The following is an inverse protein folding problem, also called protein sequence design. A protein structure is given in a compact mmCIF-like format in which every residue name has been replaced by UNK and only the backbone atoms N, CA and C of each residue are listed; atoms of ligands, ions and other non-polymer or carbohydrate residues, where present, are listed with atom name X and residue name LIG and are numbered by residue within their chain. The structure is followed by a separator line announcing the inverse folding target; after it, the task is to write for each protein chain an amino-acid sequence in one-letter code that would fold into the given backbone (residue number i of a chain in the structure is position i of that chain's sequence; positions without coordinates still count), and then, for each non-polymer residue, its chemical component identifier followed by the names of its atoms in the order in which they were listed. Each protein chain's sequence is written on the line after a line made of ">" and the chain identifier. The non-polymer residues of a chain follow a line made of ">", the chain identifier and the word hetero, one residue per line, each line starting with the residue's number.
data_IF_366460958698
#
_entry.id   IF_366460958698
#
_cell.length_a   1.000
_cell.length_b   1.000
_cell.length_c   1.000
_cell.angle_alpha   90.00
_cell.angle_beta   90.00
_cell.angle_gamma   90.00
#
_symmetry.space_group_name_H-M   'P 1'
#
loop_
_entity.id
_entity.type
_entity.pdbx_description
1 polymer ?
#
# COMPACT_ATOMS: atom_id res chain seq x y z
N UNK A 1 -2.73 21.63 8.61
CA UNK A 1 -3.56 22.78 8.67
C UNK A 1 -4.23 23.57 7.36
N UNK A 2 -3.60 22.37 5.95
CA UNK A 2 -4.45 23.10 5.03
C UNK A 2 -5.83 22.70 4.60
N UNK A 3 -6.40 21.59 4.93
CA UNK A 3 -7.79 20.89 4.16
C UNK A 3 -8.47 21.50 5.01
N UNK A 4 -8.37 21.63 6.79
CA UNK A 4 -9.36 22.18 7.79
C UNK A 4 -10.23 23.72 7.31
N UNK A 5 -9.26 23.88 6.84
CA UNK A 5 -9.42 25.84 6.03
C UNK A 5 -10.39 26.44 5.22
N UNK A 6 -10.31 25.18 4.20
CA UNK A 6 -11.03 25.25 3.17
C UNK A 6 -12.03 24.51 2.62
N UNK A 7 -11.71 23.00 3.36
CA UNK A 7 -13.03 22.25 3.40
C UNK A 7 -13.79 21.83 4.62
N UNK A 8 -15.05 21.71 4.49
CA UNK A 8 -16.15 21.33 5.47
C UNK A 8 -15.27 19.61 5.68
N UNK A 9 -14.62 19.69 7.36
CA UNK A 9 -14.27 18.35 7.48
C UNK A 9 -15.57 17.39 8.49
N UNK A 10 -15.42 16.47 7.46
CA UNK A 10 -16.55 15.10 8.38
C UNK A 10 -15.55 14.38 9.21
N UNK A 11 -16.09 13.76 10.45
CA UNK A 11 -15.72 12.15 10.97
C UNK A 11 -15.92 10.94 10.28
N UNK A 12 -15.21 10.54 9.23
CA UNK A 12 -15.60 9.39 8.62
C UNK A 12 -14.80 8.32 8.69
N UNK A 13 -15.22 6.78 9.49
CA UNK A 13 -14.55 5.82 9.54
C UNK A 13 -13.24 5.72 10.57
N UNK A 14 -13.20 6.90 11.37
CA UNK A 14 -11.79 7.11 12.43
C UNK A 14 -11.43 8.52 11.74
N UNK A 15 -11.43 8.88 10.81
CA UNK A 15 -10.52 10.16 10.37
C UNK A 15 -11.41 11.28 10.03
N UNK A 16 -10.64 12.55 10.03
CA UNK A 16 -11.36 13.23 9.70
C UNK A 16 -11.34 14.06 8.76
N UNK A 17 -11.93 13.91 7.22
CA UNK A 17 -12.12 14.15 6.39
C UNK A 17 -12.38 15.22 5.44
N UNK A 18 -11.86 16.10 4.07
CA UNK A 18 -12.57 17.04 3.55
C UNK A 18 -13.70 16.38 2.93
N UNK A 19 -14.86 16.71 2.91
CA UNK A 19 -16.06 16.39 2.04
C UNK A 19 -16.48 17.52 1.04
N UNK A 20 -16.57 18.85 1.42
CA UNK A 20 -17.08 19.75 0.58
C UNK A 20 -16.41 21.05 0.56
N UNK A 21 -15.50 21.40 -0.42
CA UNK A 21 -15.07 22.97 -0.09
C UNK A 21 -16.16 23.98 0.53
N UNK A 22 -15.78 24.85 1.18
CA UNK A 22 -16.12 25.60 1.48
C UNK A 22 -17.20 27.46 0.54
N UNK A 23 -16.08 26.82 -0.37
CA UNK A 23 -16.78 27.23 -2.09
C UNK A 23 -17.48 26.98 -2.76
N UNK A 24 -18.32 27.33 -3.58
CA UNK A 24 -19.53 26.80 -4.32
C UNK A 24 -18.23 26.47 -5.60
N UNK A 25 -17.64 25.28 -6.13
CA UNK A 25 -16.54 25.21 -6.95
C UNK A 25 -17.14 23.49 -7.50
N UNK A 26 -17.85 23.35 -7.51
CA UNK A 26 -18.18 21.36 -8.18
C UNK A 26 -18.28 21.56 -9.82
N UNK A 27 -18.52 22.93 -10.36
CA UNK A 27 -18.64 23.15 -12.05
C UNK A 27 -17.37 23.43 -12.38
N UNK A 28 -16.77 23.95 -11.09
CA UNK A 28 -15.06 24.36 -11.34
C UNK A 28 -14.52 23.12 -11.76
N UNK A 29 -14.36 22.35 -10.20
CA UNK A 29 -13.90 21.25 -10.54
C UNK A 29 -13.96 19.90 -11.64
N UNK A 30 -15.58 20.04 -11.86
CA UNK A 30 -15.37 19.05 -12.58
C UNK A 30 -14.99 19.49 -14.22
N UNK A 31 -15.13 20.91 -14.65
CA UNK A 31 -14.02 21.62 -15.81
C UNK A 31 -12.52 21.57 -15.50
N UNK A 32 -12.19 21.52 -14.70
CA UNK A 32 -10.22 21.35 -14.11
C UNK A 32 -10.33 19.84 -14.33
N UNK A 33 -11.14 18.90 -13.66
CA UNK A 33 -10.92 17.81 -13.83
C UNK A 33 -10.63 17.24 -15.71
N UNK A 34 -11.59 17.83 -16.40
CA UNK A 34 -11.37 17.58 -17.57
C UNK A 34 -10.53 18.13 -18.68
N UNK A 35 -10.28 19.46 -18.45
CA UNK A 35 -8.98 20.12 -19.05
C UNK A 35 -7.86 20.26 -18.25
N UNK A 36 -8.10 20.14 -17.29
CA UNK A 36 -6.34 20.87 -16.32
C UNK A 36 -5.71 19.49 -15.62
N UNK A 37 -5.72 19.44 -14.51
CA UNK A 37 -5.53 18.61 -13.34
C UNK A 37 -6.15 18.66 -11.92
N UNK A 38 -6.51 17.80 -11.17
CA UNK A 38 -7.04 17.97 -9.79
C UNK A 38 -6.45 16.64 -9.14
N UNK A 39 -5.93 17.15 -7.77
CA UNK A 39 -5.05 16.54 -6.77
C UNK A 39 -6.35 15.77 -5.38
N UNK A 40 -6.45 14.62 -5.29
CA UNK A 40 -7.52 14.08 -4.02
C UNK A 40 -6.47 13.76 -3.16
N UNK A 41 -6.49 13.68 -2.15
CA UNK A 41 -5.78 13.37 -1.03
C UNK A 41 -6.36 11.49 -0.06
N UNK A 42 -5.85 10.29 -0.69
CA UNK A 42 -6.64 9.34 -0.57
C UNK A 42 -5.76 8.62 0.85
N UNK A 43 -4.52 9.53 1.38
CA UNK A 43 -3.72 8.98 2.50
C UNK A 43 -4.77 8.28 3.71
N UNK A 44 -5.91 8.33 3.11
CA UNK A 44 -6.87 7.78 4.95
C UNK A 44 -6.96 5.89 4.59
N UNK A 45 -6.59 5.40 3.13
CA UNK A 45 -6.06 4.35 2.65
C UNK A 45 -5.74 3.28 3.50
N UNK A 46 -6.50 2.06 3.80
CA UNK A 46 -5.59 1.60 4.68
C UNK A 46 -4.47 0.63 3.64
N UNK A 47 -3.13 0.70 4.01
CA UNK A 47 -2.33 -0.44 2.95
C UNK A 47 -1.52 -1.54 4.16
N UNK A 48 -1.14 -2.86 3.26
CA UNK A 48 -1.30 -4.07 3.99
C UNK A 48 0.41 -4.07 3.10
N UNK A 49 1.05 -4.47 4.04
CA UNK A 49 2.48 -4.92 2.89
C UNK A 49 2.91 -6.52 3.14
N UNK A 50 2.65 -7.00 2.28
CA UNK A 50 3.18 -8.39 2.57
C UNK A 50 4.52 -8.78 1.84
N UNK A 51 5.58 -9.80 2.57
CA UNK A 51 6.71 -9.75 2.23
C UNK A 51 6.76 -11.19 2.50
N UNK A 52 7.45 -11.95 1.09
CA UNK A 52 7.69 -13.47 1.16
C UNK A 52 8.02 -14.01 -0.63
N UNK A 53 8.09 -15.33 -0.49
CA UNK A 53 8.19 -15.65 -1.77
C UNK A 53 7.09 -15.64 -2.86
N UNK A 54 7.38 -15.33 -3.76
CA UNK A 54 6.16 -14.55 -5.05
C UNK A 54 5.33 -15.93 -4.88
N UNK A 55 5.25 -17.08 -4.90
CA UNK A 55 4.46 -18.72 -5.24
C UNK A 55 3.45 -18.15 -4.17
N UNK A 56 3.87 -18.18 -2.42
CA UNK A 56 3.19 -18.11 -1.08
C UNK A 56 2.02 -17.07 -1.56
N UNK A 57 2.93 -15.52 -1.84
CA UNK A 57 2.08 -14.37 -2.41
C UNK A 57 0.55 -14.87 -3.19
N UNK A 58 1.21 -14.93 -4.56
CA UNK A 58 0.29 -15.91 -5.38
C UNK A 58 -0.73 -16.53 -5.05
N UNK A 59 -1.07 -17.36 -4.31
CA UNK A 59 -1.42 -18.56 -3.83
C UNK A 59 -2.36 -17.82 -2.79
N UNK A 60 -1.87 -16.96 -1.80
CA UNK A 60 -2.53 -16.02 -0.89
C UNK A 60 -3.35 -15.00 -1.64
N UNK A 61 -3.52 -14.62 -2.78
CA UNK A 61 -3.78 -13.61 -3.96
C UNK A 61 -4.86 -14.54 -4.23
N UNK A 62 -4.61 -15.53 -4.73
CA UNK A 62 -5.58 -16.88 -5.48
C UNK A 62 -6.99 -17.06 -3.93
N UNK A 63 -6.07 -17.24 -3.36
CA UNK A 63 -7.60 -17.40 -2.24
C UNK A 63 -7.93 -16.40 -1.92
N UNK A 64 -7.60 -15.03 -1.48
CA UNK A 64 -8.80 -14.23 -1.75
C UNK A 64 -9.46 -13.74 -2.88
N UNK A 65 -9.42 -14.34 -3.87
CA UNK A 65 -10.28 -13.73 -4.79
C UNK A 65 -9.51 -13.34 -6.23
N UNK A 66 -8.35 -12.93 -6.05
CA UNK A 66 -7.56 -13.05 -7.16
C UNK A 66 -7.93 -13.63 -8.47
N UNK A 67 -8.33 -13.17 -9.63
CA UNK A 67 -8.45 -14.13 -10.77
C UNK A 67 -7.07 -14.35 -11.63
N UNK A 68 -6.62 -15.44 -11.52
CA UNK A 68 -5.84 -16.72 -12.50
C UNK A 68 -5.20 -15.78 -13.39
N UNK A 69 -6.26 -15.50 -14.37
CA UNK A 69 -5.18 -14.54 -15.63
C UNK A 69 -5.00 -12.99 -15.15
N UNK A 70 -5.49 -12.22 -14.36
CA UNK A 70 -4.62 -11.65 -14.11
C UNK A 70 -3.68 -11.80 -13.37
N UNK A 71 -3.44 -12.41 -12.41
CA UNK A 71 -2.12 -12.93 -11.36
C UNK A 71 -1.20 -13.88 -12.51
N UNK A 72 -1.48 -14.31 -13.71
CA UNK A 72 -0.93 -14.74 -14.19
C UNK A 72 0.50 -13.94 -15.68
N UNK A 73 -0.09 -12.46 -15.55
CA UNK A 73 0.44 -11.13 -16.22
C UNK A 73 1.86 -11.12 -16.02
N UNK A 74 2.91 -11.35 -16.75
CA UNK A 74 4.13 -10.82 -16.31
C UNK A 74 3.94 -9.41 -15.38
N UNK A 75 3.78 -8.32 -16.16
CA UNK A 75 3.48 -6.80 -15.86
C UNK A 75 3.41 -6.57 -14.60
N UNK A 76 2.48 -7.68 -13.94
CA UNK A 76 1.61 -7.76 -12.63
C UNK A 76 3.00 -7.99 -11.98
N UNK A 77 3.38 -9.25 -12.13
CA UNK A 77 4.12 -9.76 -10.99
C UNK A 77 5.61 -8.82 -11.10
N UNK A 78 5.80 -8.50 -12.09
CA UNK A 78 7.06 -7.24 -12.15
C UNK A 78 7.05 -5.94 -11.77
N UNK A 79 5.77 -6.19 -10.81
CA UNK A 79 5.28 -4.64 -10.29
C UNK A 79 5.16 -3.12 -11.48
N UNK A 80 4.95 -3.70 -12.52
CA UNK A 80 5.01 -2.66 -13.84
C UNK A 80 3.40 -2.29 -13.38
N UNK A 81 2.71 -2.82 -13.50
CA UNK A 81 1.26 -2.77 -13.18
C UNK A 81 0.26 -3.08 -11.74
N UNK A 82 -0.70 -2.35 -11.63
CA UNK A 82 -1.93 -2.65 -10.58
C UNK A 82 -2.58 -3.59 -10.86
N UNK A 83 -3.04 -4.56 -9.87
CA UNK A 83 -3.85 -5.52 -10.04
C UNK A 83 -5.28 -4.95 -9.06
N UNK A 84 -6.65 -5.03 -9.55
CA UNK A 84 -7.76 -4.84 -9.04
C UNK A 84 -8.20 -6.39 -8.15
N UNK A 85 -8.95 -6.25 -6.85
CA UNK A 85 -9.97 -7.81 -6.89
C UNK A 85 -10.55 -7.72 -6.16
N UNK A 86 -11.74 -8.34 -5.87
CA UNK A 86 -12.86 -8.57 -4.80
C UNK A 86 -12.36 -9.06 -3.28
N UNK A 87 -11.65 -8.75 -2.36
CA UNK A 87 -11.31 -9.28 -1.34
C UNK A 87 -12.36 -10.83 -0.95
N UNK A 88 -12.55 -12.03 -1.18
CA UNK A 88 -13.23 -12.78 -0.52
C UNK A 88 -13.06 -13.35 0.95
N UNK A 89 -13.66 -13.78 2.15
CA UNK A 89 -13.70 -14.37 2.62
C UNK A 89 -14.03 -15.91 2.52
N UNK A 90 -12.94 -16.68 2.67
CA UNK A 90 -13.31 -17.95 2.79
C UNK A 90 -14.07 -18.51 3.93
N UNK A 91 -15.82 -19.27 3.47
CA UNK A 91 -16.12 -19.85 4.16
C UNK A 91 -16.01 -21.57 4.56
N UNK A 92 -16.61 -22.02 5.83
CA UNK A 92 -16.60 -23.17 5.38
C UNK A 92 -18.10 -23.74 4.76
N UNK A 93 -17.55 -25.11 4.15
CA UNK A 93 -18.79 -25.30 3.25
C UNK A 93 -19.63 -26.05 4.08
N UNK A 94 -21.34 -25.50 3.58
CA UNK A 94 -21.81 -25.08 2.43
C UNK A 94 -21.56 -24.05 2.03
N UNK A 95 -21.46 -22.75 3.04
CA UNK A 95 -21.30 -21.10 2.58
C UNK A 95 -20.95 -21.00 1.69
N UNK A 96 -21.15 -20.12 0.72
CA UNK A 96 -20.43 -19.17 -0.32
C UNK A 96 -19.51 -18.95 0.12
N UNK A 97 -18.30 -17.93 -0.09
CA UNK A 97 -17.32 -17.52 -0.07
C UNK A 97 -17.70 -15.83 0.11
N UNK A 98 -18.15 -14.68 1.26
CA UNK A 98 -18.17 -13.83 1.66
C UNK A 98 -17.18 -12.56 0.95
N UNK A 99 -17.85 -11.68 0.51
CA UNK A 99 -17.24 -10.64 -0.24
C UNK A 99 -17.09 -9.37 0.78
N UNK A 100 -15.60 -9.02 1.34
CA UNK A 100 -15.01 -7.87 1.65
C UNK A 100 -15.49 -6.69 1.55
N UNK A 101 -14.56 -6.70 0.56
CA UNK A 101 -14.37 -5.01 0.09
C UNK A 101 -13.20 -5.48 -1.58
N UNK A 102 -13.87 -4.22 -2.10
CA UNK A 102 -12.57 -3.96 -3.17
C UNK A 102 -11.49 -3.66 -2.72
N UNK A 103 -10.29 -3.95 -3.11
CA UNK A 103 -8.77 -4.08 -3.02
C UNK A 103 -8.27 -3.75 -4.75
N UNK A 104 -7.11 -2.76 -4.09
CA UNK A 104 -6.26 -2.71 -5.55
C UNK A 104 -4.67 -3.44 -4.78
N UNK A 105 -3.97 -3.91 -5.69
CA UNK A 105 -2.84 -4.53 -5.01
C UNK A 105 -1.27 -4.44 -5.83
N UNK A 106 -0.30 -4.20 -5.52
CA UNK A 106 0.58 -3.58 -6.25
C UNK A 106 2.14 -4.64 -5.91
N UNK A 107 2.27 -5.40 -6.65
CA UNK A 107 4.15 -5.65 -6.47
C UNK A 107 5.20 -4.73 -6.69
N UNK A 108 5.78 -4.93 -5.49
CA UNK A 108 7.44 -3.89 -5.56
C UNK A 108 8.14 -4.13 -6.50
N UNK A 109 8.81 -3.73 -7.09
CA UNK A 109 9.57 -4.08 -8.09
C UNK A 109 10.83 -5.42 -7.59
N UNK A 110 11.33 -5.83 -8.73
CA UNK A 110 12.20 -7.12 -9.14
C UNK A 110 13.11 -7.00 -8.27
N UNK A 111 13.77 -7.03 -7.00
CA UNK A 111 15.26 -6.86 -6.77
C UNK A 111 15.45 -8.10 -6.80
N UNK A 112 16.70 -8.52 -7.16
CA UNK A 112 17.56 -9.62 -7.91
C UNK A 112 17.55 -11.06 -6.85
N UNK A 113 16.29 -11.32 -6.65
CA UNK A 113 15.43 -12.74 -6.01
C UNK A 113 14.35 -12.76 -5.57
N UNK A 114 13.43 -13.91 -6.10
CA UNK A 114 11.99 -13.87 -6.16
C UNK A 114 11.45 -14.57 -4.59
N UNK A 115 12.51 -14.74 -3.59
CA UNK A 115 12.38 -15.14 -2.40
C UNK A 115 11.85 -14.12 -1.23
N UNK A 116 11.97 -13.07 -1.73
CA UNK A 116 11.53 -11.94 -0.90
C UNK A 116 10.90 -10.71 -1.65
N UNK A 117 9.54 -11.14 -2.31
CA UNK A 117 8.96 -10.47 -2.89
C UNK A 117 8.03 -9.64 -2.36
N UNK A 118 8.04 -8.32 -1.91
CA UNK A 118 6.80 -7.09 -1.28
C UNK A 118 6.06 -7.07 -2.21
N UNK A 119 4.58 -7.11 -1.49
CA UNK A 119 3.54 -7.25 -2.12
C UNK A 119 2.50 -6.26 -1.60
N UNK A 120 1.91 -5.02 -1.91
CA UNK A 120 1.09 -3.58 -0.92
C UNK A 120 -0.15 -4.27 -1.35
N UNK A 121 -1.23 -4.30 -0.56
CA UNK A 121 -2.44 -4.80 -0.71
C UNK A 121 -3.39 -3.35 -0.20
N UNK A 122 -3.96 -2.28 -0.66
CA UNK A 122 -4.78 -1.43 -0.67
C UNK A 122 -6.12 -1.54 -0.31
N UNK A 123 -6.96 -0.87 0.57
CA UNK A 123 -8.17 -1.04 0.79
C UNK A 123 -8.81 0.07 1.64
N UNK A 124 -10.16 0.16 1.45
CA UNK A 124 -10.71 1.01 1.93
C UNK A 124 -11.10 1.28 3.57
N UNK A 125 -10.53 2.44 4.80
CA UNK A 125 -10.72 2.13 6.17
C UNK A 125 -11.61 1.43 6.84
N UNK A 126 -13.05 1.01 6.51
CA UNK A 126 -14.15 1.09 6.59
C UNK A 126 -14.16 -0.64 6.76
N UNK A 127 -13.17 -1.22 5.99
CA UNK A 127 -12.86 -2.54 5.96
C UNK A 127 -11.71 -3.10 6.02
N UNK A 128 -10.79 -2.24 6.93
CA UNK A 128 -9.18 -2.42 6.99
C UNK A 128 -9.21 -3.62 7.86
N UNK A 129 -10.11 -3.58 9.16
CA UNK A 129 -10.35 -4.11 10.23
C UNK A 129 -10.40 -6.01 9.60
N UNK A 130 -11.55 -6.19 9.11
CA UNK A 130 -11.99 -7.36 8.25
C UNK A 130 -11.13 -7.65 7.27
N UNK A 131 -10.28 -6.91 6.36
CA UNK A 131 -9.34 -7.03 5.32
C UNK A 131 -8.06 -7.76 5.92
N UNK A 132 -7.60 -6.70 7.19
CA UNK A 132 -6.21 -7.91 7.59
C UNK A 132 -6.71 -9.45 8.30
N UNK A 133 -7.97 -9.66 9.14
CA UNK A 133 -7.97 -10.36 9.57
C UNK A 133 -8.16 -11.59 8.11
N UNK A 134 -8.79 -11.71 7.15
CA UNK A 134 -8.99 -12.64 6.42
C UNK A 134 -7.53 -12.48 5.17
N UNK A 135 -6.61 -11.79 5.21
CA UNK A 135 -5.25 -11.23 4.70
C UNK A 135 -4.42 -12.59 5.75
N UNK A 136 -4.55 -11.95 7.17
CA UNK A 136 -3.90 -12.75 8.58
C UNK A 136 -4.55 -14.80 7.96
N UNK A 137 -5.93 -14.89 8.04
CA UNK A 137 -6.29 -16.57 7.74
C UNK A 137 -6.21 -16.72 6.67
N UNK A 138 -5.78 -15.98 5.81
CA UNK A 138 -4.84 -16.37 3.79
C UNK A 138 -3.52 -17.05 4.04
N UNK A 139 -2.45 -15.83 4.84
CA UNK A 139 -1.15 -16.69 5.51
C UNK A 139 -0.87 -17.22 6.27
N UNK A 140 -1.84 -17.71 7.12
CA UNK A 140 -2.21 -18.77 8.20
C UNK A 140 -2.19 -19.78 7.37
N UNK A 141 -2.91 -20.27 6.33
CA UNK A 141 -3.44 -21.29 5.57
C UNK A 141 -2.55 -21.51 4.42
N UNK A 142 -2.06 -20.91 4.11
CA UNK A 142 -1.09 -20.98 3.18
C UNK A 142 0.78 -21.21 3.97
N UNK A 143 0.89 -21.20 4.97
CA UNK A 143 2.39 -21.60 5.72
C UNK A 143 2.54 -22.92 5.22
N UNK A 144 3.99 -22.80 4.93
CA UNK A 144 4.43 -24.20 4.81
C UNK A 144 4.65 -25.02 5.74
N UNK A 145 4.66 -26.43 5.90
CA UNK A 145 4.81 -27.57 6.87
C UNK A 145 6.02 -27.04 7.97
N UNK A 146 7.01 -26.40 7.30
CA UNK A 146 8.51 -25.82 8.03
C UNK A 146 8.10 -24.33 8.97
N UNK A 147 7.36 -24.01 8.64
CA UNK A 147 6.97 -22.70 9.63
C UNK A 147 6.18 -23.21 11.19
N UNK A 148 7.09 -22.89 12.20
CA UNK A 148 6.99 -22.95 13.78
C UNK A 148 6.32 -21.69 14.11
N UNK A 149 6.08 -20.67 13.00
CA UNK A 149 5.69 -19.08 13.87
C UNK A 149 4.85 -19.52 13.99
N UNK A 150 4.00 -18.52 15.16
CA UNK A 150 2.67 -18.77 15.97
C UNK A 150 2.29 -17.61 14.91
N UNK A 151 0.99 -17.25 14.34
CA UNK A 151 0.26 -16.11 13.41
C UNK A 151 -0.80 -15.65 15.33
N UNK A 152 -0.15 -14.64 15.70
CA UNK A 152 -1.28 -14.44 16.80
C UNK A 152 -2.24 -13.01 15.44
N UNK A 153 -3.49 -13.15 15.84
CA UNK A 153 -4.33 -12.53 15.18
C UNK A 153 -3.80 -10.83 15.13
N UNK A 154 -3.79 -9.93 14.22
CA UNK A 154 -3.71 -8.79 14.09
C UNK A 154 -4.55 -8.28 15.57
N UNK A 155 -4.40 -7.65 16.18
CA UNK A 155 -4.36 -7.09 17.64
C UNK A 155 -5.42 -5.46 16.67
N UNK A 156 -7.03 -5.63 16.90
CA UNK A 156 -7.58 -4.78 16.69
C UNK A 156 -7.17 -3.52 17.61
N UNK A 157 -6.73 -2.59 17.44
CA UNK A 157 -6.09 -1.12 18.18
C UNK A 157 -7.70 -0.56 17.38
N UNK A 158 -8.61 -0.70 18.39
CA UNK A 158 -9.65 0.57 18.14
C UNK A 158 -8.88 1.63 19.00
N UNK A 159 -8.31 2.56 18.34
CA UNK A 159 -7.84 3.89 18.79
C UNK A 159 -9.00 4.58 18.24
N UNK A 160 -9.94 5.55 18.77
CA UNK A 160 -10.53 7.04 18.67
C UNK A 160 -9.17 7.55 18.56
N UNK A 161 -9.39 8.82 17.91
CA UNK A 161 -8.51 10.30 17.67
C UNK A 161 -7.21 10.12 18.57
N UNK A 162 -6.28 10.89 17.46
CA UNK A 162 -5.31 11.94 17.06
C UNK A 162 -4.28 11.57 18.88
N UNK A 163 -2.64 11.09 18.40
CA UNK A 163 -1.44 11.60 18.73
C UNK A 163 -0.78 11.00 18.05
N UNK A 164 -0.19 11.88 16.81
CA UNK A 164 1.41 11.53 16.32
C UNK A 164 2.24 11.12 16.91
N UNK A 165 2.67 9.89 16.81
CA UNK A 165 4.09 9.96 17.15
C UNK A 165 4.57 8.67 16.53
N UNK A 166 5.43 8.49 15.44
CA UNK A 166 6.38 7.44 15.10
C UNK A 166 7.03 6.40 15.65
N UNK A 167 5.87 5.84 16.61
CA UNK A 167 5.99 4.06 16.44
C UNK A 167 5.33 3.31 15.95
N UNK A 168 6.77 2.61 14.93
CA UNK A 168 6.06 1.70 14.52
C UNK A 168 5.49 0.42 15.56
N UNK A 169 4.23 0.37 15.27
CA UNK A 169 3.28 -0.67 16.04
C UNK A 169 3.69 -2.12 15.34
N UNK A 170 4.49 -2.99 15.88
CA UNK A 170 4.48 -4.00 15.56
C UNK A 170 3.38 -4.76 15.66
N UNK A 171 2.70 -4.93 14.23
CA UNK A 171 1.32 -5.33 13.87
C UNK A 171 2.03 -7.02 13.89
N UNK A 172 1.87 -7.69 15.08
CA UNK A 172 2.18 -9.22 14.91
C UNK A 172 2.34 -9.71 13.31
N UNK A 173 3.19 -10.74 13.10
CA UNK A 173 3.34 -10.99 11.45
C UNK A 173 4.53 -11.03 10.85
N UNK A 174 5.98 -11.20 11.59
CA UNK A 174 6.51 -11.30 11.66
C UNK A 174 7.07 -12.62 11.35
N UNK A 175 7.05 -13.66 10.24
CA UNK A 175 7.46 -15.10 10.11
C UNK A 175 9.32 -15.17 10.44
N UNK A 176 9.62 -15.24 11.22
CA UNK A 176 10.72 -15.01 11.84
C UNK A 176 11.61 -16.22 10.80
N UNK A 177 11.24 -17.28 11.00
CA UNK A 177 11.40 -18.48 9.61
C UNK A 177 12.30 -17.57 8.01
N UNK A 178 11.73 -16.93 7.82
CA UNK A 178 12.35 -16.57 6.37
C UNK A 178 11.47 -17.21 5.12
N UNK A 179 10.31 -18.24 5.71
CA UNK A 179 10.03 -19.11 4.44
C UNK A 179 8.66 -18.93 4.17
N UNK A 180 8.05 -18.43 5.25
CA UNK A 180 6.42 -18.10 5.37
C UNK A 180 6.34 -16.75 4.65
N UNK A 181 5.08 -16.26 4.70
CA UNK A 181 4.35 -14.78 4.43
C UNK A 181 4.66 -13.93 5.46
N UNK A 182 5.30 -12.80 5.87
CA UNK A 182 4.93 -11.58 6.90
C UNK A 182 3.56 -10.57 6.15
N UNK A 183 3.09 -10.12 7.13
CA UNK A 183 1.65 -9.12 7.20
C UNK A 183 2.32 -8.03 7.73
N UNK A 184 2.29 -6.78 7.59
CA UNK A 184 2.46 -5.58 7.98
C UNK A 184 1.68 -4.57 7.28
N UNK A 185 0.84 -4.12 8.71
CA UNK A 185 -0.05 -2.83 8.28
C UNK A 185 0.56 -1.53 8.57
N UNK A 186 0.90 -0.65 7.28
CA UNK A 186 1.75 0.69 7.04
C UNK A 186 0.85 1.91 7.57
N UNK A 187 0.75 2.12 8.26
CA UNK A 187 0.20 3.38 9.29
C UNK A 187 1.23 4.62 8.27
N UNK A 188 2.14 5.19 7.83
CA UNK A 188 3.01 6.02 7.40
C UNK A 188 3.26 6.24 6.00
N UNK A 189 1.81 6.05 5.39
CA UNK A 189 1.71 6.12 3.94
C UNK A 189 1.08 7.05 3.34
N UNK A 190 1.00 8.36 2.57
CA UNK A 190 0.07 8.59 2.23
C UNK A 190 0.08 8.77 0.55
N UNK A 191 -1.07 8.85 0.44
CA UNK A 191 -1.19 8.25 -0.93
C UNK A 191 -1.96 9.64 -1.72
N UNK A 192 -1.71 9.82 -3.10
CA UNK A 192 -1.84 11.27 -3.85
C UNK A 192 -2.28 10.64 -5.12
N UNK A 193 -3.67 11.09 -5.09
CA UNK A 193 -4.25 10.73 -6.76
C UNK A 193 -4.75 11.85 -7.29
N UNK A 194 -4.20 11.77 -8.49
CA UNK A 194 -4.08 13.20 -9.41
C UNK A 194 -4.61 12.74 -10.80
N UNK A 195 -5.63 13.40 -10.72
CA UNK A 195 -6.55 13.38 -12.21
C UNK A 195 -6.60 14.01 -13.05
N UNK A 196 -6.75 14.03 -14.36
CA UNK A 196 -7.23 14.94 -15.76
C UNK A 196 -6.05 15.30 -16.66
N UNK A 197 -5.95 15.35 -17.79
CA UNK A 197 -5.10 15.52 -18.62
C UNK A 197 -3.88 15.79 -18.50
N UNK A 198 -3.86 17.05 -17.87
CA UNK A 198 -2.24 17.99 -17.23
C UNK A 198 -1.85 17.57 -16.21
N UNK A 199 -2.56 16.54 -15.62
CA UNK A 199 -1.86 16.25 -14.18
C UNK A 199 -0.19 15.46 -14.32
N UNK A 200 0.23 14.66 -15.29
CA UNK A 200 1.16 14.22 -15.34
C UNK A 200 2.56 15.22 -15.89
N UNK A 201 1.99 16.29 -16.44
CA UNK A 201 2.89 17.36 -17.22
C UNK A 201 2.89 18.25 -15.65
N UNK A 202 2.65 18.77 -14.97
CA UNK A 202 2.33 19.16 -13.52
C UNK A 202 2.83 18.44 -13.02
N UNK A 203 3.02 17.02 -12.50
CA UNK A 203 3.91 15.95 -12.02
C UNK A 203 5.34 16.17 -12.92
N UNK A 204 5.55 16.53 -13.73
CA UNK A 204 6.92 16.42 -14.75
C UNK A 204 7.61 17.65 -13.71
N UNK A 205 6.99 18.84 -13.82
CA UNK A 205 7.77 20.03 -13.82
C UNK A 205 7.73 19.92 -11.86
N UNK A 206 7.20 19.48 -11.40
CA UNK A 206 7.42 19.68 -10.17
C UNK A 206 8.16 18.57 -9.59
N UNK A 207 8.25 17.42 -9.44
CA UNK A 207 9.37 16.20 -9.64
C UNK A 207 10.73 16.06 -10.14
N UNK A 208 11.46 16.57 -9.35
CA UNK A 208 12.99 16.73 -9.96
C UNK A 208 13.73 15.27 -9.76
N UNK A 209 13.90 14.39 -10.17
CA UNK A 209 14.77 13.09 -10.18
C UNK A 209 16.18 13.79 -9.56
N UNK A 210 16.27 13.15 -8.06
CA UNK A 210 17.78 13.09 -8.00
C UNK A 210 18.34 11.89 -7.97
N UNK A 211 19.42 12.24 -9.75
CA UNK A 211 20.58 11.15 -9.62
C UNK A 211 21.40 10.96 -8.68
N UNK A 212 21.06 9.62 -7.59
CA UNK A 212 22.32 9.52 -7.03
C UNK A 212 23.68 9.53 -7.69
N UNK A 213 24.44 10.53 -7.02
CA UNK A 213 26.24 10.40 -6.93
C UNK A 213 26.47 9.60 -7.35
N UNK A 214 27.11 9.22 -8.66
CA UNK A 214 27.58 8.26 -9.47
C UNK A 214 29.09 8.54 -9.05
N UNK A 215 29.13 7.41 -8.08
CA UNK A 215 31.01 7.79 -7.58
C UNK A 215 31.46 6.94 -8.76
N UNK A 216 32.15 8.11 -9.10
CA UNK A 216 33.21 8.06 -10.33
C UNK A 216 34.41 7.25 -9.76
N UNK A 217 34.43 6.19 -9.54
CA UNK A 217 35.25 5.06 -9.85
C UNK A 217 35.18 3.69 -10.85
N UNK A 218 35.78 4.18 -11.90
CA UNK A 218 36.38 3.34 -12.79
C UNK A 218 35.57 2.03 -12.79
N UNK A 219 34.67 1.38 -13.67
CA UNK A 219 34.53 0.19 -14.60
C UNK A 219 33.37 0.40 -14.30
N UNK A 220 32.98 -0.16 -16.15
CA UNK A 220 31.45 -0.44 -16.56
C UNK A 220 31.06 -1.84 -15.73
N UNK A 221 29.54 -1.39 -14.72
CA UNK A 221 29.31 -2.47 -14.53
C UNK A 221 27.59 -2.78 -15.35
N UNK A 222 27.43 -3.37 -15.92
CA UNK A 222 26.17 -3.39 -16.74
C UNK A 222 25.11 -3.70 -16.10
N UNK A 223 24.26 -3.27 -15.84
CA UNK A 223 22.36 -3.62 -16.11
C UNK A 223 22.44 -3.31 -14.57
N UNK A 224 20.76 -2.98 -14.26
CA UNK A 224 20.05 -3.15 -12.95
C UNK A 224 20.39 -2.06 -11.74
N UNK A 225 20.80 -1.09 -11.92
CA UNK A 225 20.90 -0.15 -10.70
C UNK A 225 19.42 0.07 -10.14
N UNK A 226 19.20 -0.93 -8.92
CA UNK A 226 17.83 -0.64 -8.64
C UNK A 226 17.78 0.97 -7.31
N UNK A 227 16.88 1.96 -8.10
CA UNK A 227 16.97 2.88 -7.34
C UNK A 227 16.20 2.04 -5.97
N UNK A 228 17.76 2.62 -4.66
CA UNK A 228 16.80 2.99 -3.50
C UNK A 228 16.95 4.42 -2.94
N UNK A 229 15.68 4.76 -2.70
CA UNK A 229 15.04 5.85 -2.05
C UNK A 229 15.75 5.97 -0.31
N UNK A 230 16.54 6.22 -0.57
CA UNK A 230 17.15 6.32 1.40
C UNK A 230 16.28 7.64 1.99
N UNK A 231 15.38 7.12 2.63
CA UNK A 231 14.95 8.41 3.49
C UNK A 231 16.26 8.77 4.17
N UNK A 232 17.09 9.70 4.44
CA UNK A 232 17.63 10.62 5.30
C UNK A 232 17.35 11.17 6.22
N UNK A 233 17.64 10.75 7.32
CA UNK A 233 17.33 11.38 8.70
C UNK A 233 17.74 12.53 8.81
N UNK A 234 17.46 13.88 8.97
CA UNK A 234 17.89 14.82 9.44
C UNK A 234 19.21 14.88 10.75
N UNK A 235 20.49 15.15 10.31
CA UNK A 235 21.17 15.15 11.33
C UNK A 235 20.93 16.01 12.60
N UNK A 236 21.37 15.62 13.61
CA UNK A 236 21.68 16.64 14.67
C UNK A 236 23.04 17.63 14.49
N UNK A 237 23.11 19.25 13.99
CA UNK A 237 24.19 19.62 14.16
C UNK A 237 24.50 19.97 15.23
N UNK A 238 25.49 19.64 15.65
CA UNK A 238 26.73 20.23 16.75
C UNK A 238 26.57 21.72 16.53
N UNK A 239 26.49 22.44 18.02
CA UNK A 239 27.14 23.57 17.58
C UNK A 239 26.54 23.82 19.41
N UNK A 240 27.23 23.70 20.50
CA UNK A 240 27.83 24.30 21.79
C UNK A 240 28.61 23.33 23.00
#
# INVERSE_FOLDING_TARGET
>A
MFFARRFRQQPLWGFSLPVHPTQRMQRKLLRMASQLATAHDASYLATFELRGPIVLLLLLLRRCGADAALLASKAIRAGAQQGQMLLLQQQPPPAQPAVVAPCDFLFGAACAGEAARILWVTVHPAAAAAAGAVLAAATDAVRPAGCSCASTPPDVGVRGAATANATSVKTAGDCACGVGVALQQIHNLARFELRGPKALRALSLALKVRTPAICCGRRLCSTNCCMAVRLDSPGESSSL
#
